data_IF_476071369655
#
_entry.id   IF_476071369655
#
_cell.length_a   1.000
_cell.length_b   1.000
_cell.length_c   1.000
_cell.angle_alpha   90.00
_cell.angle_beta   90.00
_cell.angle_gamma   90.00
#
_symmetry.space_group_name_H-M   'P 1'
#
loop_
_entity.id
_entity.type
_entity.pdbx_description
1 polymer ?
#
# COMPACT_ATOMS: atom_id res chain seq x y z
N UNK A 1 -43.53 -8.75 -62.77
CA UNK A 1 -42.00 -8.45 -60.88
C UNK A 1 -42.23 -10.19 -60.49
N UNK A 2 -40.90 -10.68 -60.97
CA UNK A 2 -40.03 -11.74 -60.28
C UNK A 2 -39.81 -11.70 -59.37
N UNK A 3 -40.10 -11.94 -57.74
CA UNK A 3 -39.51 -11.84 -56.53
C UNK A 3 -37.77 -12.67 -56.67
N UNK A 4 -36.64 -12.91 -56.63
CA UNK A 4 -35.83 -13.62 -56.50
C UNK A 4 -35.85 -13.69 -55.14
N UNK A 5 -35.77 -14.77 -54.57
CA UNK A 5 -35.37 -15.15 -53.52
C UNK A 5 -33.84 -15.82 -53.48
N UNK A 6 -32.74 -15.18 -52.75
CA UNK A 6 -31.54 -15.46 -52.13
C UNK A 6 -31.73 -16.76 -51.75
N UNK A 7 -31.02 -18.12 -51.98
CA UNK A 7 -30.06 -19.10 -51.54
C UNK A 7 -29.42 -19.01 -50.36
N UNK A 8 -30.62 -19.34 -49.05
CA UNK A 8 -29.09 -19.27 -47.88
C UNK A 8 -28.20 -20.18 -48.34
N UNK A 9 -26.83 -20.22 -48.70
CA UNK A 9 -25.77 -21.78 -48.35
C UNK A 9 -25.34 -21.82 -46.94
N UNK A 10 -25.79 -22.85 -45.87
CA UNK A 10 -25.59 -22.89 -44.88
C UNK A 10 -24.18 -23.78 -45.31
N UNK A 11 -22.92 -23.52 -44.86
CA UNK A 11 -21.77 -24.13 -44.76
C UNK A 11 -21.30 -24.19 -43.19
N UNK A 12 -21.97 -25.05 -43.34
CA UNK A 12 -21.12 -25.97 -41.92
C UNK A 12 -19.68 -26.34 -41.41
N UNK A 13 -19.02 -25.19 -41.12
CA UNK A 13 -18.10 -24.98 -40.48
C UNK A 13 -17.84 -25.87 -39.38
N UNK A 14 -17.29 -27.11 -39.21
CA UNK A 14 -16.44 -27.17 -37.88
C UNK A 14 -15.70 -26.82 -37.68
N UNK A 15 -15.90 -25.86 -36.84
CA UNK A 15 -14.56 -24.96 -35.99
C UNK A 15 -14.57 -25.47 -34.65
N UNK A 16 -13.49 -25.71 -34.09
CA UNK A 16 -12.91 -26.20 -32.73
C UNK A 16 -13.04 -25.07 -32.25
N UNK A 17 -14.05 -25.19 -30.98
CA UNK A 17 -14.19 -23.52 -30.66
C UNK A 17 -13.03 -23.35 -29.61
N UNK A 18 -11.61 -23.19 -30.39
CA UNK A 18 -11.39 -22.37 -28.68
C UNK A 18 -11.69 -21.07 -28.00
N UNK A 19 -11.79 -21.29 -27.02
CA UNK A 19 -12.64 -20.86 -25.90
C UNK A 19 -11.94 -19.59 -26.12
N UNK A 20 -12.61 -18.28 -26.62
CA UNK A 20 -12.73 -16.85 -26.31
C UNK A 20 -12.70 -16.24 -25.05
N UNK A 21 -11.40 -16.03 -24.41
CA UNK A 21 -11.00 -15.51 -23.13
C UNK A 21 -11.74 -14.56 -23.85
N UNK A 22 -13.02 -13.56 -23.63
CA UNK A 22 -13.37 -12.72 -22.38
C UNK A 22 -12.65 -12.12 -21.60
N UNK A 23 -11.65 -11.51 -21.80
CA UNK A 23 -11.08 -10.64 -20.42
C UNK A 23 -12.30 -10.06 -19.84
N UNK A 24 -12.66 -10.09 -18.99
CA UNK A 24 -13.37 -8.75 -17.98
C UNK A 24 -12.26 -8.14 -17.68
N UNK A 25 -12.24 -6.38 -18.23
CA UNK A 25 -11.31 -5.43 -17.73
C UNK A 25 -11.37 -5.87 -16.44
N UNK A 26 -10.32 -6.29 -15.60
CA UNK A 26 -9.72 -5.78 -14.49
C UNK A 26 -9.98 -4.42 -14.70
N UNK A 27 -10.13 -3.66 -13.70
CA UNK A 27 -10.19 -2.14 -13.78
C UNK A 27 -8.82 -2.66 -12.67
N UNK A 28 -7.86 -3.12 -13.62
CA UNK A 28 -6.35 -2.64 -12.60
C UNK A 28 -6.05 -1.20 -12.29
N UNK A 29 -6.55 -0.55 -10.86
CA UNK A 29 -6.11 -0.02 -10.46
C UNK A 29 -4.71 0.30 -10.37
N UNK A 30 -3.91 0.64 -10.82
CA UNK A 30 -2.90 0.40 -10.65
C UNK A 30 -2.52 0.80 -9.53
N UNK A 31 -1.34 -0.46 -8.66
CA UNK A 31 -1.45 -0.60 -7.59
C UNK A 31 -0.67 0.55 -7.16
N UNK A 32 -0.84 1.93 -6.47
CA UNK A 32 -0.44 3.01 -6.28
C UNK A 32 0.99 2.79 -5.36
N UNK A 33 2.42 2.52 -5.15
CA UNK A 33 3.23 2.16 -4.66
C UNK A 33 3.39 3.27 -3.58
N UNK A 34 2.34 2.56 -2.08
CA UNK A 34 3.17 3.68 -1.05
C UNK A 34 4.03 2.97 -0.15
N UNK A 35 5.29 2.79 -1.02
CA UNK A 35 6.42 2.51 -0.27
C UNK A 35 7.34 3.59 0.00
N UNK A 36 7.63 3.45 1.03
CA UNK A 36 8.63 4.68 2.04
C UNK A 36 9.20 4.23 2.52
N UNK A 37 10.14 5.28 2.69
CA UNK A 37 12.09 4.97 2.57
C UNK A 37 12.86 4.05 2.35
N UNK A 38 13.99 3.76 2.35
CA UNK A 38 14.75 3.32 1.74
C UNK A 38 14.72 1.65 1.64
N UNK A 39 13.82 1.41 3.13
CA UNK A 39 13.12 -0.28 2.61
C UNK A 39 12.38 -0.32 2.43
N UNK A 40 11.97 0.45 1.71
CA UNK A 40 10.60 0.59 1.41
C UNK A 40 9.12 -0.31 1.72
N UNK A 41 9.00 0.66 2.90
CA UNK A 41 7.84 -0.19 3.83
C UNK A 41 6.58 0.01 2.91
N UNK A 42 5.35 -0.43 2.83
CA UNK A 42 4.45 -0.51 2.32
C UNK A 42 3.24 -0.11 3.39
N UNK A 43 2.81 1.32 2.92
CA UNK A 43 1.77 1.89 4.32
C UNK A 43 0.15 1.75 3.45
N UNK A 44 -0.80 0.94 4.28
CA UNK A 44 -1.94 1.53 3.78
C UNK A 44 -2.86 3.24 3.67
N UNK A 45 -3.48 3.51 3.14
CA UNK A 45 -4.28 4.57 3.73
C UNK A 45 -4.69 4.83 5.15
N UNK A 46 -4.25 5.79 6.20
CA UNK A 46 -4.33 6.07 7.44
C UNK A 46 -3.62 7.40 8.10
N UNK A 47 -3.43 7.07 8.91
CA UNK A 47 -2.29 8.29 9.76
C UNK A 47 -1.36 7.48 10.79
N UNK A 48 -0.56 7.61 10.60
CA UNK A 48 0.98 7.16 11.37
C UNK A 48 1.55 8.31 12.51
N UNK A 49 1.81 7.44 13.41
CA UNK A 49 3.02 8.51 14.22
C UNK A 49 4.81 8.10 13.90
N UNK A 50 5.26 9.20 13.00
CA UNK A 50 6.58 8.65 13.08
C UNK A 50 7.63 9.26 13.75
N UNK A 51 8.79 9.00 13.86
CA UNK A 51 9.83 9.60 15.06
C UNK A 51 10.65 10.27 13.69
N UNK A 52 11.04 11.73 13.76
CA UNK A 52 12.26 12.51 13.15
C UNK A 52 12.68 12.97 13.55
N UNK A 53 14.18 13.70 13.13
CA UNK A 53 14.93 14.56 13.83
C UNK A 53 15.28 15.13 12.52
N UNK A 54 15.95 16.37 13.15
CA UNK A 54 16.57 17.10 12.14
C UNK A 54 17.95 17.02 12.39
N UNK A 55 18.25 17.03 10.71
CA UNK A 55 19.89 17.13 10.54
C UNK A 55 20.21 17.90 9.83
N UNK A 56 21.51 18.03 9.34
CA UNK A 56 22.50 18.91 8.89
C UNK A 56 22.08 18.77 7.24
N UNK A 57 21.86 19.75 6.65
CA UNK A 57 21.38 19.34 5.20
C UNK A 57 23.01 18.57 3.94
N UNK A 58 24.24 19.02 4.52
CA UNK A 58 25.26 18.57 4.41
C UNK A 58 25.73 17.36 4.29
N UNK A 59 25.33 16.83 6.06
CA UNK A 59 25.51 15.60 6.60
C UNK A 59 24.44 15.08 7.64
N UNK A 60 24.00 14.22 7.07
CA UNK A 60 22.64 13.64 7.48
C UNK A 60 22.65 12.93 8.47
N UNK A 61 23.84 12.28 8.97
CA UNK A 61 24.24 11.50 9.97
C UNK A 61 24.46 12.53 11.22
N UNK A 62 24.75 14.12 11.02
CA UNK A 62 24.92 14.96 12.32
C UNK A 62 23.53 15.66 12.26
N UNK A 63 22.91 16.35 13.88
CA UNK A 63 22.32 16.75 14.28
C UNK A 63 22.67 18.35 13.56
N UNK A 64 21.12 18.58 13.30
CA UNK A 64 21.19 20.28 12.85
C UNK A 64 21.23 21.15 14.35
N UNK A 65 21.99 22.49 13.91
CA UNK A 65 21.88 23.31 15.43
C UNK A 65 20.38 23.90 15.40
N UNK A 66 19.62 23.70 14.48
CA UNK A 66 17.84 23.55 14.42
C UNK A 66 17.19 22.50 15.12
N UNK A 67 18.25 21.28 15.82
CA UNK A 67 17.58 19.99 16.12
C UNK A 67 16.21 20.19 16.85
N UNK A 68 16.48 20.96 18.18
CA UNK A 68 15.58 21.39 19.11
C UNK A 68 14.24 21.90 18.52
N UNK A 69 13.92 22.43 17.11
CA UNK A 69 13.20 23.25 16.07
C UNK A 69 12.09 22.61 15.83
N UNK A 70 12.09 21.22 15.85
CA UNK A 70 10.91 20.10 15.24
C UNK A 70 10.79 19.28 16.85
N UNK A 71 9.71 18.57 16.61
CA UNK A 71 9.13 17.62 17.80
C UNK A 71 9.54 15.94 17.73
N UNK A 72 9.61 15.30 18.67
CA UNK A 72 10.18 14.04 18.18
C UNK A 72 9.73 13.10 17.53
N UNK A 73 8.15 13.30 16.95
CA UNK A 73 7.37 12.55 16.49
C UNK A 73 6.72 13.69 15.77
N UNK A 74 6.56 13.24 13.92
CA UNK A 74 5.39 13.66 13.08
C UNK A 74 4.36 12.72 12.91
N UNK A 75 3.04 13.43 12.22
CA UNK A 75 2.02 12.33 12.05
C UNK A 75 2.67 12.37 10.21
N UNK A 76 2.31 11.49 9.93
CA UNK A 76 2.48 10.63 8.59
C UNK A 76 1.08 10.45 7.97
N UNK A 77 0.02 11.07 6.95
CA UNK A 77 -1.26 10.69 6.77
C UNK A 77 -1.17 9.99 5.17
N UNK A 78 -1.47 8.87 5.12
CA UNK A 78 -1.47 8.34 3.27
C UNK A 78 -3.19 8.41 3.16
N UNK A 79 -3.19 9.41 1.95
CA UNK A 79 -4.82 9.23 1.45
C UNK A 79 -4.65 7.24 0.46
N UNK A 80 -6.09 7.29 0.41
CA UNK A 80 -6.36 5.99 -0.60
C UNK A 80 -5.74 6.21 -1.81
N UNK A 81 -5.54 7.30 -2.70
CA UNK A 81 -5.11 7.64 -3.65
C UNK A 81 -3.24 7.58 -3.77
N UNK A 82 -2.72 7.22 -2.53
CA UNK A 82 -1.12 6.89 -2.41
C UNK A 82 -1.03 8.47 -2.06
N UNK A 83 -1.14 9.46 -2.18
CA UNK A 83 -1.11 10.87 -1.99
C UNK A 83 -0.47 10.83 0.11
N UNK A 84 0.77 11.29 0.10
CA UNK A 84 1.30 11.32 1.48
C UNK A 84 1.38 13.13 2.02
N UNK A 85 1.21 13.18 3.02
CA UNK A 85 1.34 14.18 3.88
C UNK A 85 2.40 13.96 4.77
N UNK A 86 3.15 14.81 5.63
CA UNK A 86 3.77 15.23 6.96
C UNK A 86 3.41 16.35 7.77
N UNK A 87 2.59 16.30 9.19
CA UNK A 87 2.35 17.06 9.51
C UNK A 87 3.56 17.26 10.61
N UNK A 88 4.48 17.98 11.23
CA UNK A 88 5.98 18.26 12.05
C UNK A 88 5.15 19.79 12.70
N UNK A 89 5.41 19.22 14.36
CA UNK A 89 5.17 19.95 15.39
C UNK A 89 6.56 20.72 15.26
N UNK A 90 6.40 22.24 15.92
CA UNK A 90 7.49 23.25 15.84
C UNK A 90 7.64 23.72 17.17
N UNK A 91 8.94 24.03 17.55
CA UNK A 91 9.35 24.69 18.98
C UNK A 91 10.34 25.65 18.92
N UNK A 92 10.05 26.06 19.94
CA UNK A 92 11.01 27.73 20.43
C UNK A 92 12.22 27.15 20.43
N UNK A 93 13.62 27.62 19.79
CA UNK A 93 14.68 27.28 19.50
C UNK A 93 15.35 28.16 20.70
N UNK A 94 16.31 27.81 21.68
CA UNK A 94 17.14 28.31 22.39
C UNK A 94 18.54 28.55 22.20
N UNK A 95 18.99 29.21 21.33
CA UNK A 95 20.45 29.42 21.03
C UNK A 95 21.01 30.74 21.73
N UNK A 96 22.51 30.14 21.81
CA UNK A 96 23.20 31.20 23.02
C UNK A 96 22.41 32.07 23.77
N UNK A 97 21.18 31.87 24.52
CA UNK A 97 20.65 32.66 25.27
C UNK A 97 18.98 33.37 24.52
N UNK A 98 19.45 33.35 23.35
CA UNK A 98 18.02 34.13 22.65
C UNK A 98 16.99 33.22 22.05
N UNK A 99 15.85 33.36 22.36
CA UNK A 99 15.31 32.11 21.90
C UNK A 99 14.53 32.81 20.77
N UNK A 100 14.51 31.74 19.67
CA UNK A 100 14.11 31.72 18.55
C UNK A 100 13.09 30.72 18.00
N UNK A 101 12.51 31.07 16.28
CA UNK A 101 11.81 30.28 15.85
C UNK A 101 11.96 29.88 14.43
N UNK A 102 11.42 28.92 13.77
CA UNK A 102 11.21 28.57 12.54
C UNK A 102 10.20 29.31 11.55
N UNK A 103 10.87 30.35 10.38
CA UNK A 103 10.00 31.05 9.69
C UNK A 103 10.55 30.30 8.14
N UNK A 104 9.00 31.09 7.52
CA UNK A 104 9.59 31.09 5.80
C UNK A 104 9.74 29.74 5.44
N UNK A 105 9.06 28.65 6.28
CA UNK A 105 9.63 27.23 5.99
C UNK A 105 8.83 26.56 4.54
N UNK A 106 9.86 26.30 3.76
CA UNK A 106 9.87 25.26 2.46
C UNK A 106 10.35 24.17 2.52
N UNK A 107 9.59 23.07 1.08
CA UNK A 107 9.69 21.80 1.35
C UNK A 107 10.96 21.78 -0.01
N UNK A 108 11.17 20.92 -0.03
CA UNK A 108 12.10 20.68 -1.68
C UNK A 108 11.52 19.10 -2.14
N UNK A 109 11.21 19.62 -3.21
CA UNK A 109 10.74 18.65 -3.90
C UNK A 109 11.67 17.54 -4.66
N UNK A 110 12.62 17.15 -4.13
CA UNK A 110 13.62 16.47 -4.93
C UNK A 110 14.75 16.36 -3.66
N UNK A 111 15.54 15.15 -4.06
CA UNK A 111 16.42 14.45 -2.83
C UNK A 111 17.42 15.46 -2.71
N UNK A 112 17.81 16.57 -2.69
CA UNK A 112 18.76 17.37 -2.73
C UNK A 112 17.92 18.94 -2.51
N UNK A 113 18.83 19.57 -1.68
CA UNK A 113 18.92 21.18 -1.55
C UNK A 113 18.96 22.11 -3.06
N UNK A 114 18.91 21.26 -4.08
CA UNK A 114 19.02 22.33 -5.53
C UNK A 114 17.81 22.00 -5.91
N UNK A 115 17.03 21.60 -6.07
CA UNK A 115 15.39 20.92 -6.09
C UNK A 115 14.73 22.32 -5.86
N UNK A 116 13.71 21.99 -6.80
CA UNK A 116 12.57 23.07 -6.16
C UNK A 116 11.78 22.94 -5.07
N UNK A 117 11.53 23.81 -4.50
CA UNK A 117 10.95 23.97 -3.41
C UNK A 117 9.52 24.45 -3.55
N UNK A 118 8.46 24.42 -2.61
CA UNK A 118 6.92 24.73 -2.01
C UNK A 118 6.83 25.23 -0.81
N UNK A 119 6.22 25.92 -0.57
CA UNK A 119 5.40 26.24 1.16
C UNK A 119 5.26 25.29 1.51
N UNK A 120 5.12 25.38 2.87
CA UNK A 120 4.45 24.69 3.53
C UNK A 120 2.98 25.26 4.06
N UNK A 121 2.38 24.45 4.32
CA UNK A 121 1.26 25.04 5.02
C UNK A 121 1.02 25.41 6.61
N UNK A 122 0.90 26.14 7.39
CA UNK A 122 1.40 26.71 8.78
C UNK A 122 -0.27 26.42 9.33
N UNK A 123 -0.63 25.30 10.04
CA UNK A 123 -1.66 24.74 10.49
C UNK A 123 -2.06 24.98 12.02
N UNK A 124 -0.78 26.02 12.99
CA UNK A 124 -1.34 26.22 14.37
C UNK A 124 0.48 27.56 13.95
N UNK A 125 -0.05 28.43 14.83
CA UNK A 125 0.99 29.54 15.67
C UNK A 125 0.76 29.63 16.82
N UNK A 126 2.20 30.35 17.57
CA UNK A 126 2.20 30.93 19.01
C UNK A 126 1.36 32.23 18.56
N UNK A 127 1.25 32.99 19.99
CA UNK A 127 0.69 34.49 19.89
C UNK A 127 1.66 35.67 19.70
N UNK A 128 3.05 35.02 18.93
CA UNK A 128 3.69 35.81 18.33
C UNK A 128 3.56 35.85 16.77
N UNK A 129 2.58 34.89 16.34
CA UNK A 129 2.61 34.47 14.81
C UNK A 129 3.64 33.32 14.24
N UNK A 130 4.39 32.96 15.32
CA UNK A 130 5.31 32.44 14.97
C UNK A 130 4.76 30.72 14.38
N UNK A 131 4.93 29.79 13.25
CA UNK A 131 4.72 28.47 12.98
C UNK A 131 4.79 27.40 14.48
N UNK A 132 3.79 26.85 14.84
CA UNK A 132 4.16 25.81 15.82
C UNK A 132 3.77 24.37 15.63
N UNK A 133 3.00 24.51 14.21
CA UNK A 133 2.78 23.23 13.34
C UNK A 133 2.64 23.12 12.07
N UNK A 134 3.10 22.25 11.38
CA UNK A 134 2.84 22.93 9.63
C UNK A 134 2.93 21.47 9.13
N UNK A 135 2.05 21.61 7.43
CA UNK A 135 1.72 20.39 6.81
C UNK A 135 2.81 20.40 5.83
N UNK A 136 2.90 19.42 5.21
CA UNK A 136 3.25 19.42 3.36
C UNK A 136 3.19 18.47 2.77
N UNK A 137 2.98 18.14 1.70
CA UNK A 137 2.78 16.74 1.02
C UNK A 137 4.06 16.45 0.50
N UNK A 138 4.84 14.82 0.65
CA UNK A 138 5.58 14.16 0.33
C UNK A 138 5.36 14.12 -1.34
N UNK A 139 6.89 14.25 -1.65
CA UNK A 139 6.64 14.08 -3.68
C UNK A 139 7.01 12.78 -3.76
N UNK A 140 6.71 12.08 -4.75
CA UNK A 140 6.48 10.44 -5.17
C UNK A 140 8.55 10.43 -5.24
N UNK A 141 9.30 11.66 -5.53
CA UNK A 141 10.87 11.46 -5.53
C UNK A 141 11.19 11.50 -4.39
N UNK A 142 10.50 11.42 -2.74
CA UNK A 142 11.50 11.43 -1.97
C UNK A 142 10.91 10.86 -1.29
N UNK A 143 9.80 9.92 -1.51
CA UNK A 143 8.71 9.04 -0.73
C UNK A 143 9.27 8.16 -0.10
N UNK A 144 10.77 7.74 -0.91
CA UNK A 144 11.41 6.30 -1.01
C UNK A 144 12.72 6.80 -0.43
N UNK A 145 12.79 7.72 0.78
CA UNK A 145 14.25 7.98 0.99
C UNK A 145 13.89 7.73 2.35
N UNK A 146 14.97 8.48 3.17
CA UNK A 146 14.36 8.39 5.05
C UNK A 146 14.14 9.75 5.51
N UNK A 147 14.01 10.51 4.28
CA UNK A 147 14.13 12.15 4.85
C UNK A 147 13.47 12.83 3.88
N UNK A 148 13.31 14.42 4.39
CA UNK A 148 12.78 15.12 2.80
C UNK A 148 13.78 16.28 3.31
N UNK A 149 14.17 17.15 2.85
CA UNK A 149 14.90 18.55 2.67
C UNK A 149 14.41 19.63 2.86
N UNK A 150 14.39 20.54 4.15
CA UNK A 150 13.85 21.74 4.80
C UNK A 150 14.65 22.70 4.28
N UNK A 151 13.84 24.00 3.94
CA UNK A 151 14.36 25.44 4.16
C UNK A 151 13.69 25.98 4.96
N UNK A 152 14.89 26.73 6.01
CA UNK A 152 13.88 27.82 6.64
C UNK A 152 14.93 28.76 7.22
N UNK A 153 13.68 29.64 7.79
CA UNK A 153 14.72 30.98 8.17
C UNK A 153 14.73 31.15 9.76
N UNK A 154 15.96 31.17 10.51
CA UNK A 154 15.52 31.32 11.89
C UNK A 154 15.83 32.59 12.87
N UNK A 155 14.25 32.73 13.13
CA UNK A 155 14.02 34.18 14.29
C UNK A 155 14.73 34.30 15.18
N UNK A 156 15.51 35.17 15.77
CA UNK A 156 15.79 36.62 15.09
C UNK A 156 16.83 36.70 14.65
N UNK A 157 17.69 35.88 14.62
CA UNK A 157 18.89 35.95 13.72
C UNK A 157 18.65 36.28 12.06
N UNK A 158 17.81 35.87 11.36
CA UNK A 158 17.42 36.24 10.08
C UNK A 158 17.96 35.51 9.24
N UNK A 159 18.60 34.03 9.44
CA UNK A 159 20.05 33.64 8.69
C UNK A 159 18.94 32.50 8.22
N UNK A 160 19.09 31.87 7.07
CA UNK A 160 18.58 30.88 5.86
C UNK A 160 19.55 30.09 6.81
N UNK A 161 18.81 29.16 6.53
CA UNK A 161 18.97 27.03 6.99
C UNK A 161 18.43 25.96 6.10
N UNK A 162 19.48 25.30 5.31
CA UNK A 162 18.73 23.96 5.12
C UNK A 162 18.96 22.53 6.05
N UNK A 163 18.14 21.89 5.82
CA UNK A 163 18.13 20.94 7.16
C UNK A 163 17.46 19.77 6.31
N UNK A 164 18.04 18.39 6.62
CA UNK A 164 17.39 17.40 6.69
C UNK A 164 16.42 16.56 7.41
N UNK A 165 15.31 16.61 6.92
CA UNK A 165 14.83 16.23 8.27
C UNK A 165 14.50 14.94 7.64
N UNK A 166 15.04 13.89 8.86
CA UNK A 166 14.79 12.14 8.80
C UNK A 166 13.52 12.10 9.27
N UNK A 167 13.33 10.73 9.20
CA UNK A 167 11.76 10.19 8.40
C UNK A 167 12.49 8.73 8.87
N UNK A 168 11.86 8.16 10.23
CA UNK A 168 12.31 7.08 10.50
C UNK A 168 11.05 5.91 10.96
N UNK A 169 11.29 5.39 8.80
CA UNK A 169 9.84 4.62 8.53
C UNK A 169 9.67 3.34 9.39
N UNK A 170 11.10 2.64 9.39
CA UNK A 170 11.24 1.35 10.14
C UNK A 170 10.83 1.14 11.55
N UNK A 171 10.57 2.86 12.29
CA UNK A 171 9.75 2.82 13.55
C UNK A 171 8.68 2.91 13.72
N UNK A 172 7.84 3.19 12.51
CA UNK A 172 6.52 3.57 12.60
C UNK A 172 5.60 2.18 13.59
N UNK A 173 5.35 3.10 14.64
CA UNK A 173 3.82 2.81 15.52
C UNK A 173 3.07 2.69 14.57
N UNK A 174 2.25 1.61 14.01
CA UNK A 174 1.03 1.14 13.43
C UNK A 174 -0.08 2.34 13.95
N UNK A 175 -0.88 2.20 12.84
CA UNK A 175 -1.76 3.28 12.90
C UNK A 175 -2.95 3.55 14.42
N UNK A 176 -2.13 4.03 15.47
CA UNK A 176 -3.53 4.17 16.76
C UNK A 176 -4.35 4.59 16.34
N UNK A 177 -4.97 5.00 15.18
CA UNK A 177 -6.13 6.14 14.32
C UNK A 177 -6.85 5.53 13.14
N UNK A 178 -6.31 4.16 13.31
CA UNK A 178 -6.75 3.13 12.07
C UNK A 178 -8.50 3.21 12.59
N UNK A 179 -9.41 4.15 11.90
CA UNK A 179 -10.67 3.69 12.47
C UNK A 179 -11.47 2.41 11.87
N UNK A 180 -11.79 1.60 13.15
CA UNK A 180 -12.78 0.28 13.10
C UNK A 180 -13.13 0.63 11.51
N UNK A 181 -13.17 -0.52 10.65
CA UNK A 181 -13.78 -1.00 9.78
C UNK A 181 -14.01 -2.04 9.19
N UNK A 182 -14.54 -2.25 7.56
CA UNK A 182 -14.98 -3.45 6.81
C UNK A 182 -14.51 -3.52 5.52
N UNK A 183 -13.75 -4.06 4.99
CA UNK A 183 -13.32 -3.93 3.46
C UNK A 183 -13.14 -5.00 3.08
N UNK A 184 -13.96 -5.02 1.47
CA UNK A 184 -14.48 -6.29 1.04
C UNK A 184 -13.68 -5.95 -0.19
N UNK A 185 -13.23 -7.52 -0.48
CA UNK A 185 -12.88 -7.67 -2.41
C UNK A 185 -13.44 -8.79 -2.77
N UNK A 186 -13.18 -8.78 -4.39
CA UNK A 186 -13.64 -10.51 -4.67
C UNK A 186 -12.50 -10.36 -5.92
N UNK A 187 -12.16 -11.30 -5.77
CA UNK A 187 -11.09 -12.39 -6.75
C UNK A 187 -11.32 -13.66 -7.92
N UNK A 188 -11.52 -13.50 -8.89
CA UNK A 188 -11.61 -14.44 -9.60
C UNK A 188 -10.56 -15.68 -9.69
N UNK A 189 -10.78 -16.83 -9.91
CA UNK A 189 -9.75 -17.95 -9.87
C UNK A 189 -10.17 -18.65 -11.30
N UNK A 190 -9.77 -18.51 -12.14
CA UNK A 190 -9.61 -19.34 -13.64
C UNK A 190 -9.32 -20.88 -13.91
N UNK A 191 -8.48 -20.74 -12.47
CA UNK A 191 -7.86 -22.35 -12.67
C UNK A 191 -9.03 -23.66 -11.89
N UNK A 192 -8.79 -24.61 -12.63
CA UNK A 192 -9.96 -25.65 -12.30
C UNK A 192 -11.39 -25.20 -12.42
N UNK A 193 -12.14 -24.78 -13.60
CA UNK A 193 -12.90 -24.47 -14.15
C UNK A 193 -13.76 -23.22 -13.63
N UNK A 194 -13.06 -22.17 -12.99
CA UNK A 194 -13.46 -20.69 -12.35
C UNK A 194 -14.28 -20.99 -11.18
N UNK A 195 -14.14 -19.79 -10.28
CA UNK A 195 -15.11 -19.57 -9.23
C UNK A 195 -14.74 -18.10 -8.68
N UNK A 196 -15.06 -17.39 -8.15
CA UNK A 196 -15.34 -15.99 -7.22
C UNK A 196 -15.20 -16.16 -6.03
N UNK A 197 -14.34 -16.03 -5.31
CA UNK A 197 -13.92 -15.71 -3.73
C UNK A 197 -14.03 -14.39 -3.13
N UNK A 198 -15.19 -14.28 -2.46
CA UNK A 198 -15.30 -13.18 -2.13
C UNK A 198 -14.73 -13.16 -0.77
N UNK A 199 -14.02 -12.19 -0.20
CA UNK A 199 -13.39 -11.72 0.85
C UNK A 199 -14.26 -10.83 1.66
N UNK A 200 -14.60 -10.65 3.11
CA UNK A 200 -14.77 -8.97 3.52
C UNK A 200 -13.93 -9.55 5.49
N UNK A 201 -13.06 -7.94 5.43
CA UNK A 201 -12.33 -7.71 6.22
C UNK A 201 -13.35 -7.43 7.17
N UNK A 202 -13.05 -7.49 8.63
CA UNK A 202 -13.39 -6.59 9.88
C UNK A 202 -12.09 -6.44 10.32
N UNK A 203 -11.84 -4.89 10.67
CA UNK A 203 -10.91 -4.75 11.61
C UNK A 203 -10.81 -3.77 12.60
N UNK A 204 -10.61 -3.70 13.39
CA UNK A 204 -10.63 -3.10 15.03
C UNK A 204 -9.27 -2.80 15.79
N UNK A 205 -8.85 -1.74 15.88
CA UNK A 205 -7.72 -1.11 16.82
C UNK A 205 -6.31 -1.40 16.00
N UNK A 206 -6.77 -1.33 14.60
CA UNK A 206 -5.19 -1.88 13.57
C UNK A 206 -5.11 -3.59 13.66
N UNK A 207 -6.01 -4.18 13.97
CA UNK A 207 -5.92 -5.82 13.79
C UNK A 207 -7.23 -6.04 13.11
N UNK A 208 -6.91 -7.38 12.65
CA UNK A 208 -8.34 -8.06 11.92
C UNK A 208 -8.97 -8.74 12.93
N UNK A 209 -10.26 -8.62 13.14
CA UNK A 209 -11.18 -8.98 14.46
C UNK A 209 -11.77 -10.53 13.56
N UNK A 210 -12.06 -10.06 12.07
CA UNK A 210 -13.17 -11.21 11.31
C UNK A 210 -13.21 -11.11 10.68
N UNK A 211 -12.73 -12.31 9.63
CA UNK A 211 -12.70 -12.48 8.24
C UNK A 211 -13.55 -13.67 7.53
N UNK A 212 -14.60 -12.56 6.66
CA UNK A 212 -15.98 -13.71 5.98
C UNK A 212 -14.98 -14.15 4.64
N UNK A 213 -15.14 -15.51 4.29
CA UNK A 213 -14.70 -15.59 3.01
C UNK A 213 -15.94 -16.70 2.35
N UNK A 214 -16.46 -16.29 1.03
CA UNK A 214 -17.23 -16.90 0.45
C UNK A 214 -17.27 -17.26 -0.72
N UNK A 215 -16.97 -18.69 -1.66
CA UNK A 215 -17.02 -18.98 -2.82
C UNK A 215 -18.41 -18.43 -3.80
N UNK A 216 -18.61 -18.22 -4.79
CA UNK A 216 -19.66 -17.63 -5.55
C UNK A 216 -18.93 -17.95 -7.14
N UNK A 217 -20.33 -18.37 -8.32
CA UNK A 217 -20.13 -18.98 -9.41
C UNK A 217 -18.94 -19.96 -9.96
N UNK A 218 -19.55 -21.07 -9.15
CA UNK A 218 -18.10 -22.48 -9.37
C UNK A 218 -18.86 -22.67 -11.06
N UNK A 219 -18.10 -22.89 -11.47
CA UNK A 219 -18.16 -23.68 -12.94
C UNK A 219 -17.19 -24.63 -13.34
N UNK A 220 -17.08 -25.44 -14.66
CA UNK A 220 -16.67 -25.92 -14.74
C UNK A 220 -16.52 -27.48 -14.25
N UNK A 221 -15.49 -28.81 -14.35
CA UNK A 221 -15.77 -29.68 -14.05
C UNK A 221 -15.37 -30.33 -12.13
N UNK A 222 -14.48 -29.13 -11.85
CA UNK A 222 -14.24 -28.88 -10.87
C UNK A 222 -15.36 -28.78 -9.87
N UNK A 223 -16.08 -28.10 -10.10
CA UNK A 223 -16.73 -26.65 -9.50
C UNK A 223 -17.80 -27.45 -7.93
N UNK A 224 -18.23 -29.05 -8.01
CA UNK A 224 -18.52 -29.91 -7.03
C UNK A 224 -17.03 -29.88 -5.57
N UNK A 225 -15.97 -30.15 -6.33
CA UNK A 225 -14.93 -30.08 -5.62
C UNK A 225 -14.33 -28.44 -4.86
N UNK A 226 -14.48 -27.70 -5.85
CA UNK A 226 -13.65 -26.52 -5.65
C UNK A 226 -14.64 -26.03 -4.16
N UNK A 227 -16.07 -26.00 -4.53
CA UNK A 227 -17.44 -26.21 -3.62
C UNK A 227 -17.00 -26.61 -1.70
N UNK A 228 -17.10 -27.80 -2.03
CA UNK A 228 -17.12 -28.24 -0.73
C UNK A 228 -15.63 -29.12 -0.45
N UNK A 229 -14.84 -29.39 -1.13
CA UNK A 229 -13.19 -29.64 -0.53
C UNK A 229 -12.27 -28.65 -0.24
N UNK A 230 -12.16 -28.16 -1.78
CA UNK A 230 -10.79 -27.37 -1.83
C UNK A 230 -10.94 -25.30 -1.06
N UNK A 231 -11.90 -25.11 -1.55
CA UNK A 231 -12.59 -23.71 -0.54
C UNK A 231 -12.49 -24.08 0.61
N UNK A 232 -13.38 -24.75 1.48
CA UNK A 232 -13.76 -25.29 2.96
C UNK A 232 -12.10 -25.05 3.59
N UNK A 233 -11.00 -26.35 2.51
CA UNK A 233 -9.82 -26.67 3.81
C UNK A 233 -8.94 -25.14 3.24
N UNK A 234 -9.56 -24.20 2.45
CA UNK A 234 -8.43 -23.36 2.16
C UNK A 234 -8.75 -22.20 3.56
N UNK A 235 -9.97 -21.68 3.42
CA UNK A 235 -11.01 -20.89 4.25
C UNK A 235 -10.49 -21.30 5.97
N UNK A 236 -10.55 -22.55 6.19
CA UNK A 236 -10.08 -22.97 7.65
C UNK A 236 -8.74 -22.47 8.33
N UNK A 237 -7.75 -23.11 7.29
CA UNK A 237 -6.33 -22.43 7.29
C UNK A 237 -6.19 -20.99 6.83
N UNK A 238 -6.49 -20.24 6.59
CA UNK A 238 -5.78 -18.56 6.37
C UNK A 238 -7.06 -18.21 7.13
N UNK A 239 -8.00 -18.24 7.59
CA UNK A 239 -8.77 -17.64 8.98
C UNK A 239 -7.75 -17.53 9.71
N UNK A 240 -7.23 -18.87 10.62
CA UNK A 240 -6.75 -18.57 11.97
C UNK A 240 -5.00 -18.03 11.90
N UNK A 241 -4.82 -17.72 10.45
CA UNK A 241 -3.29 -17.34 10.43
C UNK A 241 -3.83 -15.64 10.34
N UNK A 242 -4.87 -15.14 9.86
CA UNK A 242 -4.78 -14.10 9.43
C UNK A 242 -5.78 -12.92 10.59
N UNK A 243 -6.15 -13.61 11.26
CA UNK A 243 -6.96 -12.75 12.44
C UNK A 243 -6.48 -12.69 13.27
N UNK A 244 -6.45 -11.82 13.74
CA UNK A 244 -5.44 -11.25 14.57
C UNK A 244 -4.16 -10.34 14.28
N UNK A 245 -3.93 -10.65 12.96
CA UNK A 245 -2.95 -10.37 11.98
C UNK A 245 -3.26 -8.05 12.39
N UNK A 246 -2.23 -7.70 12.30
CA UNK A 246 -1.63 -6.13 12.28
C UNK A 246 -2.34 -5.82 10.74
N UNK A 247 -3.26 -4.89 10.17
CA UNK A 247 -3.31 -4.87 9.30
C UNK A 247 -2.80 -3.52 8.57
N UNK A 248 -1.74 -2.89 9.00
CA UNK A 248 -0.51 -2.49 8.14
C UNK A 248 0.64 -3.44 8.26
N UNK A 249 1.13 -4.51 8.93
CA UNK A 249 2.15 -5.24 9.05
C UNK A 249 2.25 -5.97 7.76
N UNK A 250 2.66 -5.76 6.90
CA UNK A 250 2.88 -6.42 5.51
C UNK A 250 3.60 -8.13 6.12
N UNK A 251 4.80 -7.79 6.63
CA UNK A 251 5.90 -9.18 7.22
C UNK A 251 4.90 -9.99 7.63
N UNK A 252 3.79 -9.65 8.35
CA UNK A 252 2.69 -10.60 9.07
C UNK A 252 2.37 -11.48 8.13
N UNK A 253 1.51 -10.62 7.11
CA UNK A 253 0.60 -11.24 6.04
C UNK A 253 2.03 -11.93 4.48
N UNK A 254 2.80 -11.81 4.65
CA UNK A 254 4.01 -12.42 3.66
C UNK A 254 3.63 -13.73 4.41
N UNK A 255 4.00 -13.79 5.64
CA UNK A 255 4.55 -15.09 6.21
C UNK A 255 3.21 -15.97 6.43
N UNK A 256 1.62 -15.29 5.90
CA UNK A 256 0.57 -16.24 5.75
C UNK A 256 0.64 -17.61 4.91
N UNK A 257 0.73 -18.80 5.51
CA UNK A 257 1.31 -19.93 4.87
C UNK A 257 -0.25 -20.46 3.49
N UNK A 258 0.59 -20.42 2.40
CA UNK A 258 -0.57 -21.62 1.66
C UNK A 258 -0.88 -22.53 1.99
N UNK A 259 -2.01 -23.70 1.53
CA UNK A 259 -2.41 -25.21 2.23
C UNK A 259 -2.09 -25.55 1.07
N UNK A 260 -1.26 -27.02 1.09
CA UNK A 260 -0.83 -28.01 0.53
C UNK A 260 -2.76 -29.01 0.07
N UNK A 261 -2.70 -28.83 -0.80
CA UNK A 261 -4.07 -29.52 -1.49
C UNK A 261 -4.99 -28.68 -2.15
N UNK A 262 -4.83 -27.01 -1.40
CA UNK A 262 -6.17 -25.80 -1.59
C UNK A 262 -5.17 -24.64 -1.72
N UNK A 263 -4.15 -24.81 -2.35
CA UNK A 263 -2.65 -24.02 -2.53
C UNK A 263 -3.54 -22.27 -3.33
N UNK A 264 -4.08 -23.19 -4.75
CA UNK A 264 -4.92 -21.89 -5.61
C UNK A 264 -6.01 -20.85 -4.37
N UNK A 265 -6.29 -21.58 -3.89
CA UNK A 265 -8.06 -21.14 -2.87
C UNK A 265 -7.28 -20.38 -2.15
N UNK A 266 -6.28 -20.42 -1.23
CA UNK A 266 -5.51 -20.12 -0.47
C UNK A 266 -4.55 -18.85 -0.72
N UNK A 267 -3.96 -19.11 -1.93
CA UNK A 267 -3.37 -18.08 -2.16
C UNK A 267 -4.54 -16.80 -2.40
N UNK A 268 -5.84 -17.24 -3.52
CA UNK A 268 -6.55 -16.51 -3.63
C UNK A 268 -6.54 -15.85 -2.61
N UNK A 269 -6.98 -16.28 -1.40
CA UNK A 269 -7.57 -15.79 0.05
C UNK A 269 -6.98 -14.84 0.50
N UNK A 270 -5.63 -15.07 0.35
CA UNK A 270 -4.67 -14.13 0.63
C UNK A 270 -4.58 -12.72 0.08
N UNK A 271 -4.33 -12.93 -0.97
CA UNK A 271 -4.53 -11.63 -1.84
C UNK A 271 -5.60 -11.19 -1.96
N UNK A 272 -6.88 -11.41 -1.76
CA UNK A 272 -7.61 -10.57 -1.89
C UNK A 272 -7.74 -9.98 -0.89
N UNK A 273 -7.47 -10.24 0.61
CA UNK A 273 -7.84 -9.82 1.85
C UNK A 273 -6.63 -8.67 1.54
N UNK A 274 -4.94 -8.95 0.91
CA UNK A 274 -3.77 -7.80 1.10
C UNK A 274 -4.31 -6.84 0.23
N UNK A 275 -4.88 -7.09 -0.70
CA UNK A 275 -5.39 -6.16 -1.80
C UNK A 275 -6.54 -5.16 -0.94
N UNK A 276 -7.45 -5.89 -0.49
CA UNK A 276 -8.22 -4.75 0.26
C UNK A 276 -7.79 -3.60 1.39
N UNK A 277 -7.05 -4.58 1.63
CA UNK A 277 -6.37 -3.72 3.08
C UNK A 277 -5.23 -2.53 2.26
N UNK A 278 -4.89 -2.49 1.03
CA UNK A 278 -3.53 -1.93 0.77
C UNK A 278 -2.55 -2.48 0.15
N UNK A 279 -2.02 -3.66 0.99
CA UNK A 279 -0.65 -4.15 0.94
C UNK A 279 0.18 -4.97 -0.40
N UNK A 280 0.96 -5.03 -0.52
CA UNK A 280 1.80 -5.06 -1.56
C UNK A 280 0.82 -6.74 -1.54
N UNK A 281 0.88 -7.05 -3.08
CA UNK A 281 0.80 -8.06 -3.57
C UNK A 281 2.61 -8.94 -3.51
N UNK A 282 3.50 -10.33 -3.50
CA UNK A 282 4.21 -10.51 -4.21
C UNK A 282 4.16 -11.46 -5.27
N UNK A 283 4.57 -10.84 -6.49
CA UNK A 283 4.14 -12.04 -7.24
C UNK A 283 4.96 -13.18 -7.11
N UNK A 284 4.12 -14.49 -6.99
CA UNK A 284 4.25 -15.55 -6.84
C UNK A 284 4.87 -16.42 -8.17
N UNK A 285 6.29 -16.46 -8.16
CA UNK A 285 6.69 -16.49 -9.93
C UNK A 285 5.93 -18.58 -9.72
N UNK A 286 5.51 -18.67 -10.33
CA UNK A 286 4.69 -19.69 -10.76
C UNK A 286 5.47 -20.62 -10.97
N UNK A 287 5.88 -21.42 -10.94
CA UNK A 287 6.62 -22.37 -11.38
C UNK A 287 6.48 -22.85 -13.36
N UNK A 288 6.87 -22.40 -13.63
CA UNK A 288 6.52 -23.45 -15.43
C UNK A 288 6.08 -24.34 -15.20
N UNK A 289 4.90 -24.44 -15.49
CA UNK A 289 4.18 -25.79 -15.83
C UNK A 289 4.58 -26.86 -16.41
N UNK A 290 4.66 -27.92 -15.66
CA UNK A 290 6.23 -28.93 -16.32
C UNK A 290 5.62 -29.12 -17.52
N UNK A 291 6.30 -29.27 -18.52
CA UNK A 291 6.51 -29.48 -19.90
C UNK A 291 5.95 -30.82 -20.24
N UNK A 292 4.72 -31.14 -21.06
CA UNK A 292 3.96 -32.23 -21.38
C UNK A 292 4.99 -33.69 -20.95
N UNK A 293 4.00 -34.16 -19.79
CA UNK A 293 5.08 -35.59 -19.36
C UNK A 293 4.58 -36.00 -20.79
N UNK A 294 5.13 -36.89 -21.20
CA UNK A 294 4.64 -37.80 -22.61
C UNK A 294 4.35 -38.94 -22.55
N UNK A 295 3.29 -39.61 -23.06
CA UNK A 295 2.78 -40.78 -22.54
C UNK A 295 3.12 -41.80 -22.43
N UNK A 296 4.52 -41.70 -21.65
CA UNK A 296 5.15 -43.39 -21.55
C UNK A 296 4.12 -44.52 -20.82
N UNK A 297 4.10 -45.61 -21.59
CA UNK A 297 3.76 -46.89 -21.50
C UNK A 297 4.75 -47.38 -20.52
N UNK A 298 4.09 -47.64 -19.48
CA UNK A 298 4.62 -48.23 -18.31
C UNK A 298 4.10 -50.06 -18.54
N UNK A 299 5.20 -50.55 -18.41
CA UNK A 299 5.36 -52.20 -18.58
C UNK A 299 5.85 -52.78 -17.08
#
# INVERSE_FOLDING_TARGET
KKKIMPLLLAVAMAGTATPIYVAHPAIVKAAVSNAFGTNKISLSAGSYTVPVSLKKADNVEQNSMAAGAVGENATLEVAEDGTASLEVELKALNLYGMTGAAKDLKVYQGNDIKSETKDVTVEETDEAGNPTKIKFTISESVKTTDGIYLHMTISPMGMGTDAFLKVDYASLKGNENVSDGTKENTIYIAQFGGYDIKTTVTYKDGKVTDLQIKGENFEGKYAEENENIYLPKAINKIKDQIQGLDITDQNSFDKVDTVSGATTSASAIKNAVMESLGLTLKEEVLAPAPETVEEGTYE
#
